data_IF_770937194744
#
_entry.id   IF_770937194744
#
_cell.length_a   1.000
_cell.length_b   1.000
_cell.length_c   1.000
_cell.angle_alpha   90.00
_cell.angle_beta   90.00
_cell.angle_gamma   90.00
#
_symmetry.space_group_name_H-M   'P 1'
#
loop_
_entity.id
_entity.type
_entity.pdbx_description
1 polymer ?
#
# COMPACT_ATOMS: atom_id res chain seq x y z
N UNK A 1 19.51 -9.33 11.85
CA UNK A 1 18.08 -9.33 11.32
C UNK A 1 17.88 -10.57 10.75
N UNK A 2 17.08 -11.26 11.21
CA UNK A 2 16.31 -12.18 10.63
C UNK A 2 15.25 -12.26 9.83
N UNK A 3 15.75 -12.37 8.55
CA UNK A 3 14.20 -12.31 7.74
C UNK A 3 13.42 -11.62 7.48
N UNK A 4 13.79 -10.31 7.16
CA UNK A 4 12.46 -8.81 6.26
C UNK A 4 12.61 -9.86 5.05
N UNK A 5 11.64 -10.48 4.13
CA UNK A 5 11.45 -11.27 2.57
C UNK A 5 10.41 -9.88 2.48
N UNK A 6 11.16 -9.10 1.18
CA UNK A 6 10.57 -8.13 0.34
C UNK A 6 10.57 -8.57 -1.11
N UNK A 7 9.14 -8.70 -1.64
CA UNK A 7 9.17 -8.71 -3.10
C UNK A 7 7.93 -8.09 -3.49
N UNK A 8 8.52 -7.59 -4.67
CA UNK A 8 6.78 -6.75 -5.59
C UNK A 8 6.23 -7.78 -5.49
N UNK A 9 4.69 -7.41 -5.50
CA UNK A 9 3.75 -7.83 -5.40
C UNK A 9 2.62 -7.43 -6.74
N UNK A 10 2.55 -8.19 -7.67
CA UNK A 10 1.60 -8.21 -8.91
C UNK A 10 0.35 -8.61 -8.37
N UNK A 11 -0.63 -7.67 -8.17
CA UNK A 11 -1.77 -9.03 -8.05
C UNK A 11 -2.36 -9.78 -8.95
N UNK A 12 -2.40 -10.87 -8.66
CA UNK A 12 -3.08 -11.74 -9.79
C UNK A 12 -4.42 -11.50 -10.39
N UNK A 13 -4.83 -11.31 -11.49
CA UNK A 13 -6.00 -11.48 -11.94
C UNK A 13 -7.28 -12.14 -11.38
N UNK A 14 -7.03 -13.12 -10.56
CA UNK A 14 -7.99 -14.10 -10.09
C UNK A 14 -7.87 -14.38 -8.26
N UNK A 15 -8.43 -14.34 -7.41
CA UNK A 15 -10.02 -14.01 -7.27
C UNK A 15 -10.05 -12.59 -7.46
N UNK A 16 -10.95 -11.97 -8.46
CA UNK A 16 -11.18 -10.75 -8.36
C UNK A 16 -11.29 -9.85 -7.26
N UNK A 17 -10.56 -8.96 -7.08
CA UNK A 17 -10.51 -8.33 -5.35
C UNK A 17 -11.72 -7.41 -5.69
N UNK A 18 -12.52 -6.91 -6.57
CA UNK A 18 -13.51 -5.91 -6.32
C UNK A 18 -14.66 -7.20 -6.00
N UNK A 19 -14.59 -8.17 -6.29
CA UNK A 19 -15.67 -9.70 -6.12
C UNK A 19 -15.21 -10.01 -4.39
N UNK A 20 -14.04 -10.18 -4.12
CA UNK A 20 -13.61 -10.46 -2.88
C UNK A 20 -14.38 -9.28 -1.87
N UNK A 21 -14.05 -7.76 -1.93
CA UNK A 21 -14.64 -6.97 -2.08
C UNK A 21 -16.16 -6.79 -1.16
N UNK A 22 -16.31 -7.00 -1.90
CA UNK A 22 -18.19 -7.36 -1.84
C UNK A 22 -18.78 -8.31 -1.23
N UNK A 23 -17.63 -9.67 -1.06
CA UNK A 23 -17.83 -10.92 -0.04
C UNK A 23 -17.12 -9.96 1.13
N UNK A 24 -16.35 -9.38 1.57
CA UNK A 24 -16.07 -8.74 2.89
C UNK A 24 -17.22 -7.95 3.39
N UNK A 25 -17.62 -7.22 2.44
CA UNK A 25 -18.45 -5.72 2.70
C UNK A 25 -19.83 -6.70 3.12
N UNK A 26 -20.06 -7.51 2.69
CA UNK A 26 -21.03 -8.30 2.89
C UNK A 26 -21.24 -9.30 4.23
N UNK A 27 -20.16 -9.84 4.05
CA UNK A 27 -20.22 -10.24 5.46
C UNK A 27 -19.33 -9.66 7.25
N UNK A 28 -19.23 -8.06 6.71
CA UNK A 28 -19.29 -6.68 7.20
C UNK A 28 -20.35 -6.24 7.55
N UNK A 29 -21.46 -5.97 6.70
CA UNK A 29 -22.63 -5.79 7.09
C UNK A 29 -22.48 -4.11 6.50
N UNK A 30 -21.65 -4.11 5.88
CA UNK A 30 -21.38 -2.52 5.14
C UNK A 30 -22.87 -2.03 3.76
N UNK A 31 -23.21 -1.30 3.95
CA UNK A 31 -24.30 -0.67 3.39
C UNK A 31 -23.56 -0.16 1.83
N UNK A 32 -22.53 -0.10 1.84
CA UNK A 32 -20.93 0.81 1.10
C UNK A 32 -19.58 1.26 0.92
N UNK A 33 -19.10 0.96 0.66
CA UNK A 33 -17.45 1.33 0.56
C UNK A 33 -17.24 2.50 -0.40
N UNK A 34 -16.95 3.47 -0.07
CA UNK A 34 -16.66 4.99 -0.92
C UNK A 34 -15.71 4.92 -1.26
N UNK A 35 -14.22 3.70 -1.53
CA UNK A 35 -13.52 3.10 -2.39
C UNK A 35 -13.40 2.00 -2.76
N UNK A 36 -13.32 0.83 -3.57
CA UNK A 36 -13.20 -0.22 -3.69
C UNK A 36 -11.57 -0.29 -4.67
N UNK A 37 -10.96 -1.40 -3.75
CA UNK A 37 -9.79 -1.69 -4.15
C UNK A 37 -10.09 -2.29 -5.92
N UNK A 38 -9.24 -1.97 -6.97
CA UNK A 38 -9.03 -2.92 -8.35
C UNK A 38 -8.16 -3.28 -8.40
N UNK A 39 -7.89 -4.17 -9.45
CA UNK A 39 -6.36 -4.54 -9.93
C UNK A 39 -6.35 -4.04 -11.34
N UNK A 40 -5.82 -2.61 -11.84
CA UNK A 40 -5.19 -2.05 -13.07
C UNK A 40 -3.83 -2.13 -13.21
N UNK A 41 -3.43 -2.20 -14.55
CA UNK A 41 -2.00 -2.41 -14.70
C UNK A 41 -0.88 -2.36 -14.24
N UNK A 42 -1.38 -4.03 -13.41
CA UNK A 42 -0.32 -4.44 -12.52
C UNK A 42 0.34 -3.93 -11.27
N UNK A 43 -1.13 -2.88 -11.07
CA UNK A 43 -0.93 -2.84 -9.45
C UNK A 43 -2.11 -2.31 -8.75
N UNK A 44 -2.42 -2.08 -7.50
CA UNK A 44 -4.05 -2.07 -6.92
C UNK A 44 -3.85 -0.19 -7.05
N UNK A 45 -5.42 0.07 -7.84
CA UNK A 45 -6.15 1.32 -7.41
C UNK A 45 -7.02 1.71 -6.35
N UNK A 46 -7.16 2.28 -5.72
CA UNK A 46 -7.84 2.63 -4.76
C UNK A 46 -7.97 4.18 -4.21
N UNK A 47 -9.23 4.78 -3.85
CA UNK A 47 -9.11 6.07 -3.78
C UNK A 47 -9.50 6.62 -4.87
N UNK A 48 -9.63 6.38 -6.12
CA UNK A 48 -9.90 7.11 -7.08
C UNK A 48 -8.01 7.47 -7.43
N UNK A 49 -7.35 7.18 -6.89
CA UNK A 49 -5.67 7.09 -7.38
C UNK A 49 -5.00 6.63 -8.32
N UNK A 50 -3.95 6.75 -8.90
CA UNK A 50 -3.33 5.74 -9.99
C UNK A 50 -3.26 4.76 -9.33
N UNK A 51 -2.44 4.14 -10.14
CA UNK A 51 -2.42 2.01 -10.14
C UNK A 51 -1.16 2.64 -9.03
N UNK A 52 -0.99 2.18 -7.35
CA UNK A 52 0.30 1.99 -6.35
C UNK A 52 0.95 0.69 -6.92
N UNK A 53 2.29 1.19 -6.92
CA UNK A 53 3.22 0.26 -6.58
C UNK A 53 3.08 -0.70 -4.98
N UNK A 54 2.98 -2.16 -5.36
CA UNK A 54 2.81 -2.95 -3.95
C UNK A 54 3.89 -4.06 -4.06
N UNK A 55 4.00 -3.74 -3.03
CA UNK A 55 5.26 -4.55 -2.24
C UNK A 55 4.48 -5.36 -1.41
N UNK A 56 4.68 -7.23 -1.42
CA UNK A 56 4.48 -7.80 0.07
C UNK A 56 5.82 -8.15 0.52
N UNK A 57 5.43 -7.83 2.16
CA UNK A 57 6.60 -8.40 3.34
C UNK A 57 6.14 -9.31 4.00
N UNK A 58 7.16 -10.04 4.28
CA UNK A 58 7.17 -10.88 5.35
C UNK A 58 8.30 -10.07 6.69
N UNK A 59 7.20 -10.09 7.63
CA UNK A 59 8.46 -10.07 8.99
C UNK A 59 7.78 -10.77 10.27
N UNK A 60 8.88 -11.25 10.71
CA UNK A 60 7.82 -12.47 11.63
C UNK A 60 6.93 -13.03 10.58
N UNK A 61 5.81 -13.39 11.58
CA UNK A 61 4.42 -13.81 11.40
C UNK A 61 4.02 -13.05 10.69
N UNK A 62 3.74 -12.06 10.65
CA UNK A 62 3.04 -10.87 10.34
C UNK A 62 3.18 -10.98 8.45
N UNK A 63 2.38 -10.39 7.97
CA UNK A 63 1.96 -9.99 6.28
C UNK A 63 2.07 -8.70 6.00
N UNK A 64 2.54 -8.03 5.57
CA UNK A 64 2.53 -6.27 5.44
C UNK A 64 2.02 -6.49 3.57
N UNK A 65 1.31 -5.72 2.73
CA UNK A 65 1.03 -5.18 1.73
C UNK A 65 1.47 -3.55 2.12
N UNK A 66 2.83 -3.18 1.40
CA UNK A 66 3.16 -1.44 1.04
C UNK A 66 2.77 -0.97 -0.13
N UNK A 67 2.05 -0.02 -0.46
CA UNK A 67 1.70 0.85 -1.59
C UNK A 67 2.48 1.49 -1.17
N UNK A 68 3.05 2.10 -2.94
CA UNK A 68 3.95 3.48 -3.31
C UNK A 68 3.20 4.31 -4.32
N UNK A 69 2.91 5.13 -4.11
CA UNK A 69 2.57 6.09 -5.72
C UNK A 69 3.87 5.89 -6.38
N UNK A 70 3.72 5.39 -7.97
CA UNK A 70 4.83 5.60 -8.84
C UNK A 70 5.68 6.72 -8.95
N UNK A 71 4.49 7.66 -8.82
CA UNK A 71 4.98 9.32 -9.33
C UNK A 71 5.71 10.02 -8.51
N UNK A 72 5.61 9.13 -7.40
CA UNK A 72 6.41 10.46 -6.19
C UNK A 72 7.39 9.77 -5.89
N UNK A 73 7.90 8.57 -6.31
CA UNK A 73 9.20 7.75 -6.49
C UNK A 73 9.68 8.20 -7.37
N UNK A 74 9.08 8.87 -8.62
CA UNK A 74 9.49 8.47 -9.89
C UNK A 74 10.03 10.21 -9.97
N UNK A 75 9.28 11.24 -8.96
CA UNK A 75 10.02 13.01 -8.43
C UNK A 75 10.80 13.07 -8.03
N UNK A 76 11.92 11.54 -7.46
CA UNK A 76 12.60 11.57 -7.12
C UNK A 76 14.29 12.64 -8.40
N UNK A 77 13.63 11.51 -8.79
CA UNK A 77 14.51 11.98 -10.54
C UNK A 77 14.44 13.23 -10.42
N UNK A 78 15.62 13.65 -11.13
CA UNK A 78 16.01 15.39 -11.08
C UNK A 78 15.62 15.47 -12.74
N UNK A 79 14.64 16.41 -12.47
CA UNK A 79 13.83 16.39 -14.51
C UNK A 79 12.65 16.12 -14.00
N UNK A 80 12.46 15.13 -13.19
CA UNK A 80 10.96 14.42 -13.72
C UNK A 80 9.75 15.68 -13.68
N UNK A 81 8.32 15.19 -14.32
CA UNK A 81 7.46 16.02 -14.16
C UNK A 81 6.90 16.11 -12.59
N UNK A 82 6.43 16.10 -12.16
CA UNK A 82 5.87 15.94 -11.02
C UNK A 82 4.17 16.68 -11.51
N UNK A 83 2.94 15.71 -11.96
CA UNK A 83 1.67 16.13 -11.67
C UNK A 83 1.35 15.03 -10.14
N UNK A 84 0.87 16.52 -9.40
CA UNK A 84 0.72 16.30 -7.92
C UNK A 84 -0.97 15.49 -7.69
N UNK A 85 -0.66 14.66 -7.06
CA UNK A 85 -1.98 14.11 -6.15
C UNK A 85 -2.77 14.90 -5.56
N UNK A 86 -4.00 14.29 -5.54
CA UNK A 86 -5.01 15.31 -4.77
C UNK A 86 -5.03 15.69 -3.22
N UNK A 87 -4.77 16.80 -3.08
CA UNK A 87 -4.71 17.59 -1.91
C UNK A 87 -5.30 16.33 -0.99
N UNK A 88 -4.80 16.18 0.49
CA UNK A 88 -5.22 15.11 1.51
C UNK A 88 -5.57 13.66 1.09
N UNK A 89 -4.65 13.03 -0.36
CA UNK A 89 -5.21 12.26 -0.91
C UNK A 89 -4.98 10.62 0.39
N UNK A 90 -4.03 10.88 0.68
CA UNK A 90 -3.72 10.16 2.03
C UNK A 90 -4.37 9.79 2.93
N UNK A 91 -4.77 10.59 3.32
CA UNK A 91 -6.12 11.02 5.03
C UNK A 91 -7.42 10.45 4.79
N UNK A 92 -7.45 10.99 3.14
CA UNK A 92 -8.61 10.52 2.46
C UNK A 92 -9.14 9.02 1.85
N UNK A 93 -7.87 7.78 2.28
CA UNK A 93 -7.97 7.00 1.84
C UNK A 93 -8.90 6.03 3.25
N UNK A 94 -9.55 5.11 2.86
CA UNK A 94 -10.13 4.00 3.61
C UNK A 94 -9.26 3.13 3.64
N UNK A 95 -8.01 2.99 4.85
CA UNK A 95 -7.54 1.55 4.55
C UNK A 95 -8.29 0.25 4.94
N UNK A 96 -9.41 0.44 6.14
CA UNK A 96 -10.04 -0.89 6.12
C UNK A 96 -10.65 -1.70 4.99
N UNK A 97 -11.74 -0.37 4.25
CA UNK A 97 -11.96 -1.10 2.87
C UNK A 97 -11.27 -2.09 1.82
N UNK A 98 -9.36 -1.49 1.82
CA UNK A 98 -8.29 -2.07 1.37
C UNK A 98 -8.30 -3.36 1.86
N UNK A 99 -8.24 -3.41 3.05
CA UNK A 99 -7.55 -4.31 4.26
C UNK A 99 -8.87 -5.80 4.35
N UNK A 100 -9.89 -5.12 4.05
CA UNK A 100 -10.94 -6.54 4.33
C UNK A 100 -11.08 -7.86 3.19
N UNK A 101 -10.73 -7.05 1.87
CA UNK A 101 -10.84 -8.51 1.09
C UNK A 101 -9.89 -8.76 1.14
N UNK A 102 -8.28 -7.98 1.65
CA UNK A 102 -6.96 -9.46 1.99
C UNK A 102 -7.19 -10.44 3.45
N UNK A 103 -8.14 -10.00 4.28
CA UNK A 103 -8.62 -11.18 5.01
C UNK A 103 -8.75 -12.40 4.59
N UNK A 104 -9.43 -12.29 3.20
CA UNK A 104 -10.03 -13.52 3.16
C UNK A 104 -9.22 -13.75 1.49
N UNK A 105 -8.27 -13.31 1.26
CA UNK A 105 -7.39 -13.72 -0.20
C UNK A 105 -6.62 -14.15 -0.20
N UNK A 106 -6.12 -15.31 -0.79
CA UNK A 106 -5.73 -17.13 -0.82
C UNK A 106 -4.32 -16.56 -0.43
N UNK A 107 -3.73 -15.07 -1.72
CA UNK A 107 -2.44 -14.91 -1.49
C UNK A 107 -1.67 -14.01 0.22
N UNK A 108 -2.85 -13.86 1.02
CA UNK A 108 -2.39 -13.51 2.01
C UNK A 108 -3.30 -14.16 3.68
N UNK A 109 -2.51 -15.65 3.36
CA UNK A 109 -3.62 -16.30 4.91
C UNK A 109 -3.49 -15.63 6.05
N UNK A 110 -4.44 -15.41 6.65
CA UNK A 110 -4.64 -14.49 7.84
C UNK A 110 -4.50 -13.22 8.07
N UNK A 111 -5.41 -12.72 6.51
CA UNK A 111 -4.74 -10.92 5.85
C UNK A 111 -3.68 -10.28 5.83
N UNK A 112 -3.53 -9.12 5.62
CA UNK A 112 -2.13 -8.25 6.06
C UNK A 112 -2.09 -6.95 6.35
N UNK A 113 -1.58 -6.83 7.19
CA UNK A 113 -1.34 -4.94 7.64
C UNK A 113 -0.80 -4.42 6.25
N UNK A 114 -1.53 -2.96 6.09
CA UNK A 114 -1.78 -2.40 4.90
C UNK A 114 -1.09 -1.02 5.30
N UNK A 115 -0.16 -0.82 4.43
CA UNK A 115 0.66 0.27 4.55
C UNK A 115 0.51 1.68 3.58
N UNK A 116 0.21 2.59 3.42
CA UNK A 116 0.44 2.95 1.98
C UNK A 116 1.23 4.23 2.61
N UNK A 117 2.02 4.56 1.51
CA UNK A 117 3.27 5.79 1.99
C UNK A 117 3.16 6.93 1.10
N UNK A 118 2.99 7.95 1.70
CA UNK A 118 3.71 9.46 0.89
C UNK A 118 5.14 9.44 0.71
N UNK A 119 5.96 9.52 -0.42
CA UNK A 119 6.78 10.52 -0.31
C UNK A 119 6.95 11.84 -0.50
N UNK A 120 7.91 12.22 0.95
CA UNK A 120 7.48 13.69 0.83
C UNK A 120 8.86 14.73 0.23
N UNK A 121 10.22 13.58 0.25
CA UNK A 121 11.39 14.51 -0.29
C UNK A 121 12.18 12.69 -0.49
N UNK A 122 13.54 12.52 -0.62
CA UNK A 122 14.63 12.47 -0.34
C UNK A 122 14.84 11.65 0.87
N UNK A 123 14.60 10.20 0.90
CA UNK A 123 15.30 9.76 2.59
C UNK A 123 14.16 10.72 3.61
N UNK A 124 12.67 10.79 3.01
CA UNK A 124 11.44 11.28 4.26
C UNK A 124 10.17 11.01 3.69
N UNK A 125 9.62 9.79 4.30
CA UNK A 125 7.61 9.48 3.79
C UNK A 125 7.44 10.08 4.93
N UNK A 126 5.40 9.83 5.12
CA UNK A 126 4.70 9.61 5.74
C UNK A 126 3.53 8.48 5.37
N UNK A 127 3.79 7.74 6.36
CA UNK A 127 2.82 6.71 6.12
C UNK A 127 1.48 6.23 6.85
N UNK A 128 0.57 6.02 6.67
CA UNK A 128 -0.89 6.26 6.90
C UNK A 128 -0.36 4.22 7.26
N UNK A 129 -1.11 3.20 7.55
CA UNK A 129 -0.74 2.06 8.07
C UNK A 129 -2.54 1.66 8.77
N UNK A 130 -3.35 0.40 8.44
CA UNK A 130 -3.83 -0.67 8.98
C UNK A 130 -3.11 -1.94 9.63
N UNK A 131 -3.65 -2.29 10.85
CA UNK A 131 -3.18 -3.49 11.23
C UNK A 131 -1.78 -3.20 12.25
N UNK A 132 -0.66 -4.00 12.08
CA UNK A 132 0.26 -4.23 13.11
C UNK A 132 1.54 -3.18 12.43
N UNK A 133 2.07 -2.85 13.18
CA UNK A 133 3.44 -2.05 12.45
C UNK A 133 3.96 -2.40 11.42
N UNK A 134 4.66 -2.29 10.31
CA UNK A 134 5.63 -2.50 9.30
C UNK A 134 7.03 -2.41 9.91
N UNK A 135 7.43 -1.72 11.02
CA UNK A 135 8.89 -1.86 11.39
C UNK A 135 9.60 -1.22 10.59
N UNK A 136 10.96 -1.79 10.03
CA UNK A 136 11.89 -1.08 9.19
C UNK A 136 11.74 -1.64 7.72
N UNK A 137 10.54 -2.28 7.14
CA UNK A 137 9.90 -2.68 6.74
C UNK A 137 9.80 -1.67 5.17
N UNK A 138 8.90 -0.38 5.82
CA UNK A 138 8.94 0.18 4.58
C UNK A 138 10.02 1.29 4.19
N UNK A 139 11.15 1.67 4.71
CA UNK A 139 12.32 2.14 4.91
C UNK A 139 13.40 1.43 3.69
N UNK A 140 13.46 -0.51 4.08
CA UNK A 140 13.58 -1.29 3.10
C UNK A 140 13.34 -1.30 1.72
N UNK A 141 11.60 -0.82 1.18
CA UNK A 141 11.10 -1.16 0.34
C UNK A 141 11.35 0.30 -0.75
N UNK A 142 11.31 1.30 0.30
CA UNK A 142 11.69 2.55 -0.44
C UNK A 142 13.25 3.17 -0.90
N UNK A 143 14.06 2.11 0.06
CA UNK A 143 15.70 2.17 -0.50
C UNK A 143 15.79 1.57 -1.75
N UNK A 144 15.31 0.20 -2.11
CA UNK A 144 14.98 -0.81 -2.98
C UNK A 144 14.06 0.41 -3.90
N UNK A 145 13.12 1.10 -4.26
CA UNK A 145 12.70 1.52 -5.27
C UNK A 145 13.20 2.52 -5.87
N UNK A 146 13.88 3.28 -4.91
CA UNK A 146 14.38 4.49 -5.10
C UNK A 146 16.12 4.48 -5.37
N UNK A 147 16.56 3.93 -4.97
CA UNK A 147 18.25 3.04 -4.65
C UNK A 147 18.96 4.74 -3.50
N UNK A 148 17.93 5.08 -2.85
CA UNK A 148 18.60 5.39 -1.45
C UNK A 148 18.43 5.52 -0.59
N UNK A 149 19.67 5.49 0.44
CA UNK A 149 19.84 4.61 2.05
C UNK A 149 18.67 5.64 3.00
N UNK A 150 18.76 4.83 4.54
CA UNK A 150 18.12 5.62 5.83
C UNK A 150 16.89 6.56 5.17
N UNK A 151 15.82 6.14 4.99
CA UNK A 151 14.42 6.58 5.16
C UNK A 151 14.24 7.12 6.23
N UNK A 152 13.20 7.96 6.43
CA UNK A 152 12.39 8.21 7.93
C UNK A 152 11.49 8.05 7.32
N UNK A 153 10.69 6.79 7.90
CA UNK A 153 9.39 6.79 7.44
C UNK A 153 8.64 6.58 8.67
N UNK A 154 7.98 8.10 9.37
CA UNK A 154 6.85 8.41 10.33
C UNK A 154 5.65 8.11 9.81
N UNK A 155 4.47 8.07 10.87
CA UNK A 155 3.27 7.65 10.88
C UNK A 155 2.26 8.79 10.39
N UNK A 156 1.25 9.02 10.04
CA UNK A 156 1.25 10.06 9.24
C UNK A 156 -0.27 10.84 10.25
N UNK A 157 0.70 12.32 11.00
CA UNK A 157 -0.31 13.35 11.86
C UNK A 157 -1.85 12.85 11.66
N UNK A 158 -2.42 12.72 12.58
CA UNK A 158 -3.90 12.70 13.01
C UNK A 158 -4.42 13.98 12.23
#
# INVERSE_FOLDING_TARGET
>A
MKGIFLEPWIPPGSPDPFRLALEAADAAGLARCDAWPRFERGGVTFGGLPPFLTWRVRAGDATHLILVQAREVGALVPGARRDPLPDRWLEDLDLDALARPLAIHPAFPGGASVHVVQVLAPGRARVRSHGDAPGPAIGAVLARLSGLPDWDAGPAGT
#
